data_IF_837454476137
#
_entry.id   IF_837454476137
#
_cell.length_a   1.000
_cell.length_b   1.000
_cell.length_c   1.000
_cell.angle_alpha   90.00
_cell.angle_beta   90.00
_cell.angle_gamma   90.00
#
_symmetry.space_group_name_H-M   'P 1'
#
loop_
_entity.id
_entity.type
_entity.pdbx_description
1 polymer ?
#
# COMPACT_ATOMS: atom_id res chain seq x y z
N UNK A 1 2.29 -21.69 8.45
CA UNK A 1 3.36 -20.18 8.20
C UNK A 1 3.86 -19.45 9.52
N UNK A 2 5.03 -19.27 10.15
CA UNK A 2 5.35 -18.56 11.21
C UNK A 2 5.67 -17.87 10.43
N UNK A 3 5.35 -16.17 11.57
CA UNK A 3 5.59 -14.69 11.18
C UNK A 3 6.88 -14.76 12.57
N UNK A 4 7.93 -14.74 12.13
CA UNK A 4 9.24 -14.55 13.15
C UNK A 4 9.01 -13.33 13.81
N UNK A 5 8.62 -12.26 12.99
CA UNK A 5 8.68 -11.17 13.43
C UNK A 5 7.29 -10.39 13.98
N UNK A 6 7.82 -9.87 15.35
CA UNK A 6 6.87 -9.59 16.41
C UNK A 6 5.80 -8.85 16.00
N UNK A 7 6.65 -7.50 14.90
CA UNK A 7 5.37 -6.22 14.83
C UNK A 7 4.88 -6.98 13.81
N UNK A 8 5.79 -7.58 12.41
CA UNK A 8 5.08 -8.38 11.36
C UNK A 8 3.90 -8.70 11.96
N UNK A 9 3.59 -9.89 12.94
CA UNK A 9 2.49 -10.47 13.38
C UNK A 9 1.48 -9.90 14.23
N UNK A 10 2.35 -8.33 14.41
CA UNK A 10 0.79 -7.34 14.95
C UNK A 10 0.20 -6.73 13.67
N UNK A 11 1.24 -6.19 12.87
CA UNK A 11 0.38 -5.91 11.67
C UNK A 11 -0.81 -6.38 11.13
N UNK A 12 -0.06 -7.73 10.75
CA UNK A 12 -0.98 -8.50 10.32
C UNK A 12 -2.06 -9.10 11.21
N UNK A 13 -2.81 -9.13 12.17
CA UNK A 13 -3.37 -9.41 12.64
C UNK A 13 -4.31 -8.72 13.36
N UNK A 14 -3.49 -7.18 13.65
CA UNK A 14 -3.98 -6.48 14.39
C UNK A 14 -4.22 -4.93 13.97
N UNK A 15 -3.88 -5.14 12.75
CA UNK A 15 -3.60 -3.32 12.59
C UNK A 15 -4.62 -2.84 11.56
N UNK A 16 -5.08 -1.58 12.29
CA UNK A 16 -6.41 -0.42 11.57
C UNK A 16 -5.88 0.08 11.27
N UNK A 17 -4.90 0.39 10.39
CA UNK A 17 -5.61 0.31 9.11
C UNK A 17 -5.40 -0.92 8.09
N UNK A 18 -5.78 -1.41 6.64
CA UNK A 18 -5.77 -2.21 5.94
C UNK A 18 -4.38 -2.19 5.31
N UNK A 19 -3.93 -3.73 5.17
CA UNK A 19 -2.89 -4.25 4.57
C UNK A 19 -2.90 -4.98 3.37
N UNK A 20 -2.06 -4.07 2.54
CA UNK A 20 -1.97 -4.92 1.21
C UNK A 20 -0.33 -5.76 1.33
N UNK A 21 0.00 -7.28 1.39
CA UNK A 21 0.95 -7.89 1.00
C UNK A 21 1.00 -8.57 -0.91
N UNK A 22 2.27 -7.66 -1.03
CA UNK A 22 2.96 -8.11 -1.96
C UNK A 22 4.29 -9.19 -1.85
N UNK A 23 3.65 -10.52 -2.13
CA UNK A 23 4.19 -11.47 -2.15
C UNK A 23 5.27 -11.38 -2.94
N UNK A 24 6.27 -12.39 -3.87
CA UNK A 24 7.19 -12.96 -4.93
C UNK A 24 6.40 -12.92 -6.24
N UNK A 25 6.96 -12.56 -7.18
CA UNK A 25 6.14 -12.35 -8.51
C UNK A 25 5.42 -13.80 -9.43
N UNK A 26 4.11 -13.52 -9.36
CA UNK A 26 3.49 -15.12 -9.88
C UNK A 26 2.48 -15.38 -8.60
N UNK A 27 2.36 -14.58 -7.32
CA UNK A 27 1.58 -14.74 -6.30
C UNK A 27 0.45 -13.85 -6.06
N UNK A 28 -0.82 -14.03 -6.14
CA UNK A 28 -1.66 -12.78 -5.97
C UNK A 28 -1.31 -12.07 -4.49
N UNK A 29 -2.14 -10.76 -4.63
CA UNK A 29 -1.89 -9.66 -3.13
C UNK A 29 -2.70 -10.70 -2.13
N UNK A 30 -2.25 -10.60 -1.10
CA UNK A 30 -2.87 -10.53 -0.07
C UNK A 30 -3.54 -9.39 0.96
N UNK A 31 -4.50 -8.95 0.96
CA UNK A 31 -5.18 -7.74 1.52
C UNK A 31 -5.93 -8.33 2.83
N UNK A 32 -5.32 -7.75 3.42
CA UNK A 32 -6.61 -7.94 4.67
C UNK A 32 -6.64 -5.98 5.19
N UNK A 33 -8.45 -6.42 5.14
CA UNK A 33 -9.03 -4.83 5.98
C UNK A 33 -9.58 -5.27 7.33
N UNK A 34 -9.11 -3.55 8.22
CA UNK A 34 -9.85 -4.27 9.61
C UNK A 34 -11.10 -4.39 9.77
N UNK A 35 -12.07 -5.38 10.85
CA UNK A 35 -12.68 -5.68 11.43
C UNK A 35 -13.09 -6.60 10.75
N UNK A 36 -14.25 -7.14 10.98
CA UNK A 36 -14.65 -8.88 10.59
C UNK A 36 -15.85 -8.53 9.50
N UNK A 37 -16.30 -7.89 9.17
CA UNK A 37 -17.32 -7.45 8.38
C UNK A 37 -17.12 -7.88 6.89
N UNK A 38 -16.88 -8.91 6.60
CA UNK A 38 -16.79 -9.89 4.58
C UNK A 38 -17.29 -9.51 3.78
N UNK A 39 -18.77 -8.98 4.25
CA UNK A 39 -19.44 -8.58 2.69
C UNK A 39 -19.01 -7.18 2.74
N UNK A 40 -18.93 -6.27 3.59
CA UNK A 40 -18.15 -4.68 2.87
C UNK A 40 -17.18 -4.50 2.58
N UNK A 41 -16.43 -5.72 3.34
CA UNK A 41 -14.94 -5.64 2.96
C UNK A 41 -14.55 -6.33 1.59
N UNK A 42 -15.16 -7.09 0.55
CA UNK A 42 -15.19 -7.55 -0.41
C UNK A 42 -15.96 -6.63 -1.44
N UNK A 43 -16.63 -5.69 -1.21
CA UNK A 43 -17.22 -4.09 -2.34
C UNK A 43 -15.92 -3.68 -2.14
N UNK A 44 -15.23 -3.18 -1.19
CA UNK A 44 -14.71 -2.34 -1.15
C UNK A 44 -13.35 -2.57 -1.88
N UNK A 45 -12.79 -4.05 -1.75
CA UNK A 45 -11.73 -4.44 -2.50
C UNK A 45 -12.33 -4.30 -3.47
N UNK A 46 -13.24 -4.78 -4.19
CA UNK A 46 -13.44 -4.84 -5.54
C UNK A 46 -13.62 -4.08 -6.39
N UNK A 47 -14.30 -2.86 -5.84
CA UNK A 47 -14.08 -1.32 -6.59
C UNK A 47 -15.03 -1.36 -7.90
N UNK A 48 -16.11 -2.40 -8.34
CA UNK A 48 -16.61 -2.63 -9.72
C UNK A 48 -16.02 -3.21 -10.69
N UNK A 49 -14.32 -3.71 -10.09
CA UNK A 49 -14.13 -4.41 -11.40
C UNK A 49 -14.12 -5.95 -11.67
N UNK A 50 -14.50 -6.04 -12.80
CA UNK A 50 -14.49 -7.48 -13.32
C UNK A 50 -14.55 -8.94 -12.62
N UNK A 51 -12.58 -8.92 -12.22
CA UNK A 51 -12.20 -9.77 -10.96
C UNK A 51 -13.00 -10.00 -9.62
N UNK A 52 -13.26 -10.69 -9.33
CA UNK A 52 -13.81 -11.04 -7.83
C UNK A 52 -12.44 -11.98 -6.97
N UNK A 53 -12.64 -11.10 -6.08
CA UNK A 53 -11.54 -10.78 -4.71
C UNK A 53 -11.62 -12.65 -4.58
N UNK A 54 -10.90 -13.20 -4.16
CA UNK A 54 -10.99 -14.49 -3.26
C UNK A 54 -10.70 -14.71 -1.88
N UNK A 55 -11.41 -15.17 -1.15
CA UNK A 55 -11.36 -15.45 0.62
C UNK A 55 -10.02 -16.38 0.33
N UNK A 56 -9.17 -16.15 1.28
CA UNK A 56 -7.97 -17.18 1.34
C UNK A 56 -8.24 -17.46 3.01
N UNK A 57 -9.09 -18.56 3.51
CA UNK A 57 -8.90 -18.93 4.78
C UNK A 57 -7.68 -19.23 5.54
N UNK A 58 -6.83 -19.79 5.26
CA UNK A 58 -5.63 -20.06 5.41
C UNK A 58 -4.69 -18.63 6.38
N UNK A 59 -5.02 -17.86 5.56
CA UNK A 59 -4.42 -16.50 5.98
C UNK A 59 -5.24 -15.02 6.70
N UNK A 60 -6.66 -15.87 6.86
CA UNK A 60 -7.77 -14.88 6.82
C UNK A 60 -7.97 -13.71 6.20
N UNK A 61 -7.43 -13.57 4.85
CA UNK A 61 -7.31 -12.52 3.78
C UNK A 61 -8.03 -12.58 2.42
N UNK A 62 -8.52 -11.41 1.58
CA UNK A 62 -8.71 -11.27 0.47
C UNK A 62 -7.52 -11.98 -0.29
N UNK A 63 -7.51 -11.99 -1.20
CA UNK A 63 -6.62 -12.52 -2.71
C UNK A 63 -7.24 -11.80 -3.53
N UNK A 64 -6.27 -10.79 -4.25
CA UNK A 64 -6.39 -9.94 -5.58
C UNK A 64 -5.76 -9.82 -6.47
N UNK A 65 -5.65 -9.74 -7.79
CA UNK A 65 -4.63 -9.67 -9.01
C UNK A 65 -3.72 -9.21 -8.98
N UNK A 66 -2.29 -9.24 -8.90
CA UNK A 66 -1.10 -8.22 -8.70
C UNK A 66 -0.81 -6.45 -9.19
N UNK A 67 -1.84 -6.96 -10.84
CA UNK A 67 -2.16 -5.83 -11.49
C UNK A 67 -3.04 -4.49 -10.37
N UNK A 68 -3.59 -5.35 -9.79
CA UNK A 68 -4.61 -4.06 -9.02
C UNK A 68 -3.41 -3.69 -7.39
N UNK A 69 -2.09 -3.54 -7.72
CA UNK A 69 -1.50 -3.05 -6.36
C UNK A 69 -1.26 -1.60 -6.53
N UNK A 70 -1.25 -1.10 -6.89
CA UNK A 70 -0.97 0.43 -7.25
C UNK A 70 -2.77 0.60 -7.35
N UNK A 71 -3.27 0.77 -7.89
CA UNK A 71 -5.03 1.27 -7.68
C UNK A 71 -5.52 1.12 -6.83
N UNK A 72 -5.20 -0.78 -6.07
CA UNK A 72 -6.02 -1.03 -4.53
C UNK A 72 -5.61 -0.15 -3.87
N UNK A 73 -4.02 0.22 -3.72
CA UNK A 73 -3.38 0.89 -2.52
C UNK A 73 -4.45 2.10 -2.43
N UNK A 74 -3.93 3.22 -3.27
CA UNK A 74 -4.71 4.49 -3.66
C UNK A 74 -6.29 4.29 -2.98
N UNK A 75 -7.30 3.32 -3.81
CA UNK A 75 -8.64 3.44 -3.47
C UNK A 75 -8.59 3.01 -1.84
N UNK A 76 -7.88 2.22 -1.45
CA UNK A 76 -8.11 1.77 0.28
C UNK A 76 -7.47 2.89 1.09
N UNK A 77 -6.75 4.13 0.50
CA UNK A 77 -6.00 5.53 1.33
C UNK A 77 -7.17 6.41 1.30
N UNK A 78 -7.95 6.25 0.30
CA UNK A 78 -9.23 7.57 0.19
C UNK A 78 -10.55 6.93 1.22
N UNK A 79 -10.51 5.87 1.43
CA UNK A 79 -11.14 5.15 2.63
C UNK A 79 -10.88 5.03 3.90
N UNK A 80 -9.61 4.71 4.12
CA UNK A 80 -9.04 4.64 5.50
C UNK A 80 -8.06 5.70 5.76
N UNK A 81 -7.72 5.56 7.25
CA UNK A 81 -6.66 6.40 7.66
C UNK A 81 -5.27 6.36 7.13
N UNK A 82 -5.05 5.32 6.25
CA UNK A 82 -3.79 4.61 6.26
C UNK A 82 -3.99 3.47 5.42
N UNK A 83 -2.66 3.00 4.81
CA UNK A 83 -2.31 1.55 4.33
C UNK A 83 -1.09 1.05 4.44
N UNK A 84 -0.88 -0.07 4.72
CA UNK A 84 0.62 -0.64 4.97
C UNK A 84 0.47 -1.63 3.66
N UNK A 85 1.73 -1.04 3.09
CA UNK A 85 2.29 -1.95 2.02
C UNK A 85 3.71 -3.17 2.59
N UNK A 86 3.27 -3.92 2.41
CA UNK A 86 4.15 -5.32 2.70
C UNK A 86 4.67 -6.00 0.94
N UNK A 87 6.07 -5.92 1.04
CA UNK A 87 6.54 -6.10 -0.43
C UNK A 87 7.78 -7.01 -0.25
N UNK A 88 8.88 -7.58 -1.28
CA UNK A 88 10.07 -7.77 -0.87
C UNK A 88 11.08 -7.02 -0.83
N UNK A 89 11.60 -7.18 -0.05
CA UNK A 89 13.44 -6.50 0.70
C UNK A 89 13.99 -6.96 0.22
N UNK A 90 15.19 -6.17 -0.88
CA UNK A 90 16.56 -6.59 -1.29
C UNK A 90 17.82 -5.74 -0.18
N UNK A 91 18.11 -6.28 0.02
CA UNK A 91 18.99 -5.69 1.21
C UNK A 91 20.04 -4.93 -0.08
N UNK A 92 20.53 -5.83 -0.64
CA UNK A 92 21.50 -5.76 -1.73
C UNK A 92 21.37 -4.83 -3.30
N UNK A 93 20.40 -4.33 -3.43
CA UNK A 93 19.49 -3.82 -4.68
C UNK A 93 19.48 -2.57 -3.89
N UNK A 94 20.38 -1.31 -4.36
CA UNK A 94 20.51 0.02 -3.88
C UNK A 94 19.80 0.85 -4.72
N UNK A 95 19.18 1.85 -4.15
CA UNK A 95 18.28 3.06 -4.78
C UNK A 95 19.03 3.47 -5.96
N UNK A 96 18.63 3.23 -7.39
CA UNK A 96 18.59 3.78 -8.71
C UNK A 96 17.53 5.01 -8.98
N UNK A 97 17.86 4.70 -10.33
CA UNK A 97 16.95 6.18 -11.14
C UNK A 97 15.87 5.94 -11.53
N UNK A 98 15.72 4.40 -11.39
CA UNK A 98 14.03 3.96 -11.78
C UNK A 98 13.19 4.02 -10.38
N UNK A 99 14.25 4.07 -8.78
CA UNK A 99 13.33 4.33 -7.90
C UNK A 99 13.18 5.83 -7.72
N UNK A 100 14.03 6.31 -7.67
CA UNK A 100 13.84 8.02 -7.83
C UNK A 100 12.83 8.69 -8.69
N UNK A 101 12.68 7.77 -9.57
CA UNK A 101 11.63 8.44 -10.71
C UNK A 101 10.54 7.43 -11.29
N UNK A 102 10.13 6.81 -10.16
CA UNK A 102 8.89 5.47 -10.21
C UNK A 102 7.79 6.21 -9.73
N UNK A 103 7.01 5.73 -10.50
CA UNK A 103 5.22 6.56 -10.72
C UNK A 103 4.00 5.62 -10.06
N UNK A 104 4.65 4.40 -9.53
CA UNK A 104 3.78 3.34 -9.24
C UNK A 104 4.47 3.41 -7.88
N UNK A 105 3.71 2.17 -7.00
CA UNK A 105 4.05 1.88 -5.53
C UNK A 105 5.24 0.70 -5.14
N UNK A 106 5.68 0.29 -6.78
CA UNK A 106 6.26 -0.56 -6.22
C UNK A 106 8.25 -0.58 -5.72
N UNK A 107 8.57 -0.85 -5.00
CA UNK A 107 10.06 -0.71 -4.53
C UNK A 107 10.69 -1.89 -3.51
N UNK A 108 11.25 -2.87 -3.89
CA UNK A 108 11.84 -4.02 -3.60
C UNK A 108 13.52 -3.45 -2.51
N UNK A 109 14.02 -2.35 -3.18
CA UNK A 109 15.32 -2.19 -3.40
C UNK A 109 15.78 -0.85 -1.15
N UNK A 110 16.95 -1.46 -1.19
CA UNK A 110 17.29 -1.11 0.15
C UNK A 110 16.95 0.04 1.04
N UNK A 111 16.29 1.19 0.40
CA UNK A 111 16.03 2.11 0.78
C UNK A 111 14.44 2.09 0.92
N UNK A 112 14.13 0.96 0.96
CA UNK A 112 12.52 0.52 2.00
C UNK A 112 11.78 1.61 1.66
N UNK A 113 11.96 2.28 0.53
CA UNK A 113 10.64 3.45 -0.51
C UNK A 113 11.31 4.63 0.04
N UNK A 114 11.83 4.97 1.07
CA UNK A 114 12.57 6.40 1.30
C UNK A 114 12.71 7.92 0.68
N UNK A 115 13.26 7.18 -0.86
CA UNK A 115 13.46 7.43 -1.91
C UNK A 115 12.75 7.95 -3.31
N UNK A 116 11.75 6.85 -3.27
CA UNK A 116 10.44 6.12 -3.96
C UNK A 116 9.78 7.64 -4.72
N UNK A 117 10.07 7.53 -5.64
CA UNK A 117 9.25 8.68 -6.88
C UNK A 117 9.84 10.71 -6.65
N UNK A 118 10.59 10.11 -6.11
CA UNK A 118 11.62 11.83 -5.58
C UNK A 118 11.81 12.60 -7.03
N UNK A 119 11.95 11.84 -8.07
CA UNK A 119 12.86 13.37 -9.03
C UNK A 119 13.77 13.03 -9.16
N UNK A 120 14.40 12.99 -7.69
CA UNK A 120 16.13 13.29 -6.98
C UNK A 120 15.76 13.15 -5.49
N UNK A 121 16.91 13.19 -4.57
CA UNK A 121 16.95 12.75 -3.33
C UNK A 121 16.03 13.71 -2.50
N UNK A 122 15.33 14.47 -3.03
CA UNK A 122 14.33 15.60 -2.22
C UNK A 122 12.97 15.73 -2.74
N UNK A 123 12.31 14.81 -2.48
CA UNK A 123 10.89 14.48 -2.79
C UNK A 123 10.05 13.22 -2.20
N UNK A 124 9.10 13.37 -2.00
CA UNK A 124 7.79 12.02 -2.18
C UNK A 124 6.79 12.09 -2.87
N UNK A 125 5.98 11.18 -3.29
CA UNK A 125 4.67 11.44 -4.17
C UNK A 125 3.73 10.71 -3.05
N UNK A 126 4.19 10.22 -2.03
CA UNK A 126 3.30 9.88 -0.48
C UNK A 126 4.23 9.98 0.63
N UNK A 127 3.38 9.98 1.76
CA UNK A 127 3.97 10.46 3.11
C UNK A 127 4.01 8.84 3.88
N UNK A 128 5.24 8.47 3.94
CA UNK A 128 5.74 7.54 4.80
C UNK A 128 6.04 7.32 5.87
N UNK A 129 4.87 7.22 7.18
CA UNK A 129 5.21 7.68 7.93
C UNK A 129 5.79 6.77 8.95
N UNK A 130 6.18 5.76 8.42
CA UNK A 130 7.02 4.17 9.10
C UNK A 130 7.19 3.14 8.03
N UNK A 131 8.79 2.56 8.26
CA UNK A 131 9.29 1.96 7.43
C UNK A 131 10.41 1.16 8.44
N UNK A 132 9.84 -0.45 8.09
CA UNK A 132 11.13 -1.99 8.04
C UNK A 132 11.02 -2.41 7.95
N UNK A 133 12.42 -3.93 7.80
CA UNK A 133 12.45 -4.90 7.34
C UNK A 133 12.05 -5.87 8.31
N UNK A 134 11.38 -7.14 7.68
CA UNK A 134 11.21 -8.17 8.42
C UNK A 134 11.57 -9.55 7.66
N UNK A 135 11.22 -10.93 8.12
CA UNK A 135 11.48 -12.36 7.38
C UNK A 135 10.01 -13.02 7.65
N UNK A 136 9.64 -13.48 6.24
CA UNK A 136 8.74 -13.79 6.72
C UNK A 136 9.07 -15.31 5.57
N UNK A 137 9.21 -16.63 6.08
CA UNK A 137 9.56 -17.94 5.57
C UNK A 137 10.89 -17.23 5.43
N UNK A 138 11.57 -17.58 4.07
CA UNK A 138 13.10 -17.89 3.71
C UNK A 138 13.24 -16.33 3.21
N UNK A 139 12.09 -15.20 2.89
CA UNK A 139 12.55 -13.98 2.45
C UNK A 139 12.30 -12.95 3.40
N UNK A 140 12.74 -11.97 2.99
CA UNK A 140 12.77 -10.25 3.77
C UNK A 140 12.07 -9.60 2.66
N UNK A 141 11.17 -9.15 3.72
CA UNK A 141 9.84 -7.94 3.39
C UNK A 141 10.40 -6.56 3.90
N UNK A 142 9.89 -5.84 3.53
CA UNK A 142 9.95 -4.69 3.61
C UNK A 142 8.47 -4.01 3.93
N UNK A 143 7.83 -3.12 5.43
CA UNK A 143 6.54 -3.02 5.65
C UNK A 143 7.14 -1.33 5.03
N UNK A 144 6.28 -0.76 4.93
CA UNK A 144 5.92 0.89 4.74
C UNK A 144 4.16 1.16 5.43
N UNK A 145 4.02 2.19 5.66
CA UNK A 145 3.06 2.79 6.10
C UNK A 145 2.66 3.73 5.08
N UNK A 146 1.55 4.71 4.42
CA UNK A 146 1.02 5.26 3.57
C UNK A 146 -0.28 5.91 4.23
N UNK A 147 0.09 7.14 4.54
CA UNK A 147 -0.97 8.20 4.95
C UNK A 147 -1.41 8.76 4.24
N UNK A 148 -3.03 9.16 3.58
CA UNK A 148 -3.05 9.80 2.97
C UNK A 148 -2.93 11.40 3.21
N UNK A 149 -2.35 11.90 1.88
CA UNK A 149 -1.86 13.31 1.86
C UNK A 149 -2.72 14.35 2.50
N UNK A 150 -2.77 14.76 3.61
CA UNK A 150 -3.15 15.80 3.90
C UNK A 150 -3.03 17.03 3.39
N UNK A 151 -3.56 17.89 2.45
CA UNK A 151 -3.70 18.93 2.06
C UNK A 151 -2.85 18.82 0.66
N UNK A 152 -3.25 19.10 -0.52
CA UNK A 152 -3.53 19.55 -1.53
C UNK A 152 -4.81 19.38 -2.28
N UNK A 153 -5.69 19.43 -1.62
CA UNK A 153 -7.20 19.14 -2.28
C UNK A 153 -8.04 20.60 -2.19
N UNK A 154 -7.68 21.54 -1.33
CA UNK A 154 -8.58 22.82 -0.61
C UNK A 154 -7.44 23.83 -1.34
N UNK A 155 -7.24 24.32 -2.94
CA UNK A 155 -7.60 25.39 -3.32
C UNK A 155 -8.03 25.34 -4.84
N UNK A 156 -9.29 24.75 -5.28
CA UNK A 156 -10.21 25.49 -6.73
C UNK A 156 -11.23 25.69 -5.95
N UNK A 157 -11.96 26.62 -5.57
CA UNK A 157 -12.82 27.48 -5.30
C UNK A 157 -12.38 29.15 -5.16
N UNK A 158 -12.18 29.93 -6.24
CA UNK A 158 -12.20 31.11 -6.34
C UNK A 158 -12.49 31.61 -7.93
N UNK A 159 -13.87 31.94 -8.05
CA UNK A 159 -14.49 33.30 -8.46
C UNK A 159 -14.66 33.40 -9.67
N UNK A 160 -16.23 33.08 -10.24
CA UNK A 160 -16.51 33.96 -11.30
C UNK A 160 -17.80 34.28 -10.77
N UNK A 161 -17.75 36.09 -10.48
CA UNK A 161 -18.48 37.21 -10.85
C UNK A 161 -19.95 36.85 -11.31
N UNK A 162 -20.91 37.53 -10.25
CA UNK A 162 -21.84 38.10 -10.58
C UNK A 162 -21.49 39.03 -11.01
N UNK A 163 -22.02 39.45 -12.35
CA UNK A 163 -22.51 41.05 -13.40
C UNK A 163 -23.90 41.42 -13.08
N UNK A 164 -24.39 41.89 -11.99
CA UNK A 164 -25.54 42.63 -12.36
C UNK A 164 -25.03 43.66 -13.61
N UNK A 165 -26.01 43.99 -14.39
CA UNK A 165 -26.69 44.72 -14.99
C UNK A 165 -27.93 44.73 -15.91
#
# INVERSE_FOLDING_TARGET
MQIKDEKLREIWHKANPPVIFKRKSGEPLLVKLPGDNHLNNFDIIRNNKRHKPKWNKQFKCWETPVAWYDDLAHHLLSHFSGVYLIQLYREQQKCAPACWNALGLHCECSCMGANHGSGHPSGNWHEVSETFAFTWGDKKYASRLLLPTLDKYSSNNKTGHSHNL
#
